data_IF_176404415883
#
_entry.id   IF_176404415883
#
_cell.length_a   1.000
_cell.length_b   1.000
_cell.length_c   1.000
_cell.angle_alpha   90.00
_cell.angle_beta   90.00
_cell.angle_gamma   90.00
#
_symmetry.space_group_name_H-M   'P 1'
#
loop_
_entity.id
_entity.type
_entity.pdbx_description
1 polymer ?
#
# COMPACT_ATOMS: atom_id res chain seq x y z
N UNK A 1 2.95 12.26 -15.42
CA UNK A 1 3.13 11.33 -14.05
C UNK A 1 2.28 11.40 -13.34
N UNK A 2 0.38 11.75 -13.59
CA UNK A 2 -0.71 11.50 -12.32
C UNK A 2 -1.22 10.05 -12.50
N UNK A 3 -0.64 9.80 -14.24
CA UNK A 3 -1.08 8.41 -14.55
C UNK A 3 -0.68 7.41 -13.40
N UNK A 4 0.65 7.46 -13.23
CA UNK A 4 1.32 6.28 -12.36
C UNK A 4 0.96 6.17 -10.63
N UNK A 5 0.24 6.96 -9.86
CA UNK A 5 -0.40 7.50 -9.11
C UNK A 5 -1.14 6.76 -8.63
N UNK A 6 -2.12 5.85 -9.86
CA UNK A 6 -3.45 5.57 -9.34
C UNK A 6 -2.93 4.11 -9.40
N UNK A 7 -1.74 3.35 -9.04
CA UNK A 7 -1.39 1.97 -8.70
C UNK A 7 -0.65 1.91 -7.75
N UNK A 8 -0.64 2.50 -6.75
CA UNK A 8 -0.05 2.87 -5.49
C UNK A 8 0.47 2.29 -4.37
N UNK A 9 -0.88 0.86 -4.05
CA UNK A 9 -0.94 0.32 -3.09
C UNK A 9 -1.67 -0.99 -3.41
N UNK A 10 -0.59 -1.89 -4.39
CA UNK A 10 -1.06 -3.16 -4.17
C UNK A 10 -0.21 -4.11 -3.68
N UNK A 11 -0.95 -4.67 -2.52
CA UNK A 11 -0.48 -5.61 -2.11
C UNK A 11 -0.50 -7.00 -3.08
N UNK A 12 0.05 -7.22 -3.81
CA UNK A 12 0.90 -8.14 -4.91
C UNK A 12 -0.16 -9.35 -4.95
N UNK A 13 -1.28 -9.55 -6.10
CA UNK A 13 -2.05 -9.49 -6.78
C UNK A 13 -1.54 -11.04 -6.89
N UNK A 14 -1.84 -12.28 -6.12
CA UNK A 14 -1.86 -13.53 -6.65
C UNK A 14 -3.26 -13.89 -7.35
N UNK A 15 -3.16 -13.24 -8.34
CA UNK A 15 -4.10 -13.75 -9.39
C UNK A 15 -3.92 -15.33 -10.02
N UNK A 16 -5.36 -16.02 -10.11
CA UNK A 16 -4.82 -17.10 -10.45
C UNK A 16 -5.62 -17.48 -11.53
N UNK A 17 -5.08 -17.58 -12.90
CA UNK A 17 -5.75 -18.58 -13.92
C UNK A 17 -6.41 -19.59 -13.49
N UNK A 18 -7.26 -20.26 -13.07
CA UNK A 18 -8.25 -21.70 -12.23
C UNK A 18 -8.08 -22.41 -13.42
N UNK A 19 -6.93 -23.21 -13.32
CA UNK A 19 -7.10 -24.76 -13.93
C UNK A 19 -7.63 -25.95 -12.33
N UNK A 20 -9.18 -25.80 -12.54
CA UNK A 20 -9.60 -27.10 -11.73
C UNK A 20 -9.14 -28.23 -11.84
N UNK A 21 -8.32 -28.47 -10.55
CA UNK A 21 -8.33 -29.90 -10.66
C UNK A 21 -8.37 -30.11 -9.22
N UNK A 22 -9.52 -31.37 -8.85
CA UNK A 22 -9.78 -31.54 -7.40
C UNK A 22 -9.21 -32.46 -7.00
N UNK A 23 -8.98 -33.06 -5.61
CA UNK A 23 -8.45 -33.77 -5.09
C UNK A 23 -9.22 -33.66 -3.16
N UNK A 24 -10.28 -34.33 -3.41
CA UNK A 24 -11.10 -35.27 -2.02
C UNK A 24 -9.63 -35.84 -1.21
N UNK A 25 -9.19 -35.24 0.04
CA UNK A 25 -8.60 -36.38 0.85
C UNK A 25 -9.02 -36.03 2.27
N UNK A 26 -9.75 -36.34 3.27
CA UNK A 26 -10.13 -35.97 4.41
C UNK A 26 -9.05 -36.43 5.74
N UNK A 27 -8.66 -35.72 6.35
CA UNK A 27 -7.82 -36.40 7.46
C UNK A 27 -6.68 -35.33 8.16
N UNK A 28 -7.44 -34.78 9.59
CA UNK A 28 -6.87 -34.73 10.52
C UNK A 28 -5.77 -33.96 11.00
N UNK A 29 -5.01 -33.04 10.70
CA UNK A 29 -4.32 -31.58 10.60
C UNK A 29 -5.44 -30.83 9.63
N UNK A 30 -5.26 -29.71 9.88
CA UNK A 30 -5.84 -28.40 9.00
C UNK A 30 -5.48 -28.31 7.74
N UNK A 31 -5.73 -29.07 6.86
CA UNK A 31 -5.88 -29.53 5.43
C UNK A 31 -5.06 -28.49 5.03
N UNK A 32 -3.74 -28.74 4.24
CA UNK A 32 -3.30 -27.81 3.13
C UNK A 32 -4.14 -27.28 2.30
N UNK A 33 -5.42 -28.07 1.77
CA UNK A 33 -6.63 -27.76 1.38
C UNK A 33 -6.77 -26.20 1.93
N UNK A 34 -7.33 -26.76 3.13
CA UNK A 34 -7.90 -25.54 4.15
C UNK A 34 -7.04 -23.95 4.10
N UNK A 35 -5.58 -23.96 4.01
CA UNK A 35 -4.63 -23.07 3.46
C UNK A 35 -4.64 -22.45 2.37
N UNK A 36 -4.89 -23.56 1.05
CA UNK A 36 -4.80 -22.85 -0.38
C UNK A 36 -6.24 -22.28 0.10
N UNK A 37 -7.36 -23.07 0.06
CA UNK A 37 -8.74 -21.91 -0.04
C UNK A 37 -8.77 -20.59 0.62
N UNK A 38 -7.96 -20.64 2.19
CA UNK A 38 -7.92 -19.43 2.60
C UNK A 38 -7.02 -18.39 1.98
N UNK A 39 -5.59 -19.08 1.58
CA UNK A 39 -4.80 -18.26 0.42
C UNK A 39 -5.40 -17.72 -0.95
N UNK A 40 -6.53 -18.18 -1.34
CA UNK A 40 -7.46 -17.56 -2.72
C UNK A 40 -8.08 -16.35 -2.02
N UNK A 41 -8.55 -16.90 -0.92
CA UNK A 41 -9.85 -15.34 -0.31
C UNK A 41 -8.62 -14.29 0.22
N UNK A 42 -7.40 -14.51 0.70
CA UNK A 42 -6.86 -13.10 0.61
C UNK A 42 -6.28 -12.72 -0.37
N UNK A 43 -5.61 -13.38 -1.08
CA UNK A 43 -5.57 -12.79 -2.85
C UNK A 43 -6.70 -11.86 -3.40
N UNK A 44 -8.16 -12.41 -3.48
CA UNK A 44 -9.30 -11.70 -3.93
C UNK A 44 -9.22 -10.27 -2.84
N UNK A 45 -9.22 -9.99 -1.54
CA UNK A 45 -8.77 -8.93 -0.99
C UNK A 45 -7.51 -8.05 -0.91
N UNK A 46 -6.43 -8.50 -1.44
CA UNK A 46 -5.37 -7.84 -2.07
C UNK A 46 -6.11 -7.01 -3.13
N UNK A 47 -6.39 -7.85 -3.97
CA UNK A 47 -7.07 -7.17 -5.20
C UNK A 47 -8.42 -6.13 -5.03
N UNK A 48 -9.06 -6.24 -3.83
CA UNK A 48 -10.17 -5.06 -3.84
C UNK A 48 -9.30 -3.82 -3.00
N UNK A 49 -7.79 -4.23 -2.14
CA UNK A 49 -7.26 -2.85 -1.65
C UNK A 49 -6.22 -2.46 -2.67
N UNK A 50 -5.89 -2.74 -3.68
CA UNK A 50 -5.65 -2.39 -4.79
C UNK A 50 -6.59 -1.20 -5.76
N UNK A 51 -7.62 -1.64 -6.00
CA UNK A 51 -8.82 -0.70 -6.12
C UNK A 51 -9.32 0.71 -5.68
N UNK A 52 -9.23 0.33 -4.25
CA UNK A 52 -9.57 1.78 -3.37
C UNK A 52 -9.03 2.96 -4.02
N UNK A 53 -9.88 3.82 -4.06
CA UNK A 53 -9.33 5.17 -4.02
C UNK A 53 -8.67 5.81 -2.62
N UNK A 54 -7.29 5.85 -3.30
CA UNK A 54 -6.44 6.63 -2.16
C UNK A 54 -6.85 7.33 -1.42
N UNK A 55 -7.82 8.24 -2.00
CA UNK A 55 -8.36 9.62 -1.55
C UNK A 55 -9.59 9.11 -0.93
N UNK A 56 -10.60 8.11 -0.68
CA UNK A 56 -11.36 7.64 0.41
C UNK A 56 -11.23 7.23 1.69
N UNK A 57 -10.94 7.79 2.95
CA UNK A 57 -10.33 7.68 4.15
C UNK A 57 -10.92 6.37 4.59
N UNK A 58 -12.18 6.42 4.57
CA UNK A 58 -13.71 5.69 5.29
C UNK A 58 -13.73 4.40 4.26
N UNK A 59 -13.02 4.40 3.56
CA UNK A 59 -13.26 3.30 2.15
C UNK A 59 -11.53 2.31 2.38
N UNK A 60 -10.81 3.08 3.18
CA UNK A 60 -9.36 2.61 3.24
C UNK A 60 -9.76 1.85 4.16
N UNK A 61 -10.18 2.81 5.61
CA UNK A 61 -10.45 1.66 6.94
C UNK A 61 -11.29 0.73 6.68
N UNK A 62 -12.01 0.35 6.40
CA UNK A 62 -13.39 -0.59 5.88
C UNK A 62 -12.41 -1.81 5.51
N UNK A 63 -11.33 -1.10 4.47
CA UNK A 63 -10.89 -2.85 3.61
C UNK A 63 -9.87 -3.15 3.88
N UNK A 64 -8.96 -1.94 4.93
CA UNK A 64 -7.77 -3.18 5.81
C UNK A 64 -7.94 -3.35 6.98
N UNK A 65 -9.24 -2.80 7.65
CA UNK A 65 -10.06 -4.06 8.90
C UNK A 65 -10.30 -5.21 8.35
N UNK A 66 -11.16 -5.30 7.13
CA UNK A 66 -11.40 -6.83 6.54
C UNK A 66 -9.95 -7.73 6.25
N UNK A 67 -9.19 -7.05 5.59
CA UNK A 67 -7.62 -7.75 5.72
C UNK A 67 -7.07 -8.18 6.39
N UNK A 68 -7.33 -7.31 7.43
CA UNK A 68 -6.38 -7.82 9.10
C UNK A 68 -7.20 -8.97 9.62
N UNK A 69 -8.81 -9.01 9.26
CA UNK A 69 -9.38 -10.08 9.85
C UNK A 69 -8.93 -10.99 9.05
N UNK A 70 -8.72 -11.10 7.55
CA UNK A 70 -8.69 -12.49 6.77
C UNK A 70 -7.48 -12.79 7.29
N UNK A 71 -6.22 -11.85 7.61
CA UNK A 71 -4.97 -12.57 7.86
C UNK A 71 -4.95 -13.01 9.26
N UNK A 72 -5.55 -12.60 9.93
CA UNK A 72 -5.71 -13.21 11.23
C UNK A 72 -6.42 -14.51 11.33
N UNK A 73 -7.35 -14.76 10.54
CA UNK A 73 -8.19 -15.95 10.33
C UNK A 73 -7.13 -16.78 9.65
N UNK A 74 -6.22 -16.52 8.80
CA UNK A 74 -5.07 -17.29 7.96
C UNK A 74 -4.36 -17.85 8.50
N UNK A 75 -3.72 -16.93 9.49
CA UNK A 75 -2.61 -17.32 10.24
C UNK A 75 -2.78 -18.51 11.62
N UNK A 76 -3.79 -18.27 12.06
CA UNK A 76 -4.46 -19.66 12.41
C UNK A 76 -4.44 -20.92 12.43
N UNK A 77 -4.41 -21.18 10.74
CA UNK A 77 -4.28 -21.87 10.03
C UNK A 77 -2.80 -22.66 9.33
N UNK A 78 -1.77 -21.47 9.15
CA UNK A 78 -0.84 -21.59 8.59
C UNK A 78 0.16 -22.78 8.82
N UNK A 79 0.35 -23.61 7.89
CA UNK A 79 1.56 -24.55 8.03
C UNK A 79 2.63 -24.35 8.65
N UNK A 80 3.14 -25.28 9.35
CA UNK A 80 4.30 -25.18 10.17
C UNK A 80 5.77 -24.73 9.74
N UNK A 81 5.60 -25.48 8.27
CA UNK A 81 6.46 -24.69 6.98
C UNK A 81 7.06 -23.59 6.77
N UNK A 82 5.79 -22.82 6.72
CA UNK A 82 5.72 -21.17 6.91
C UNK A 82 5.09 -20.38 7.83
N UNK A 83 4.80 -20.82 8.87
CA UNK A 83 4.27 -20.22 10.45
C UNK A 83 5.28 -19.07 10.32
N UNK A 84 6.40 -19.21 10.79
CA UNK A 84 7.67 -17.72 11.06
C UNK A 84 7.31 -16.50 9.79
N UNK A 85 6.92 -17.21 8.55
CA UNK A 85 7.04 -16.29 7.61
C UNK A 85 5.38 -15.50 7.65
N UNK A 86 5.03 -16.17 8.02
CA UNK A 86 3.04 -15.16 8.06
C UNK A 86 3.17 -14.90 9.13
N UNK A 87 3.43 -15.09 10.13
CA UNK A 87 3.97 -14.05 11.74
C UNK A 87 4.94 -13.17 10.86
N UNK A 88 5.83 -12.71 10.06
CA UNK A 88 6.74 -11.91 9.83
C UNK A 88 5.61 -10.96 8.73
N UNK A 89 5.04 -11.46 8.34
CA UNK A 89 3.86 -10.66 7.32
C UNK A 89 3.25 -10.36 7.70
N UNK A 90 2.21 -10.81 8.82
CA UNK A 90 1.13 -10.58 9.56
C UNK A 90 1.42 -9.24 10.69
N UNK A 91 2.84 -9.33 11.27
CA UNK A 91 3.43 -8.29 11.65
C UNK A 91 3.93 -6.67 10.99
N UNK A 92 4.15 -7.38 9.38
CA UNK A 92 4.38 -5.67 8.88
C UNK A 92 3.04 -5.33 8.21
N UNK A 93 1.78 -6.12 8.28
CA UNK A 93 0.80 -5.55 7.99
C UNK A 93 -0.25 -5.02 9.13
N UNK A 94 0.13 -5.64 10.40
CA UNK A 94 0.04 -5.03 11.35
C UNK A 94 0.16 -3.70 11.60
N UNK A 95 1.83 -3.26 11.33
CA UNK A 95 2.54 -1.93 11.64
C UNK A 95 1.81 -1.02 10.32
N UNK A 96 1.47 -1.25 9.49
CA UNK A 96 1.19 -0.28 8.61
C UNK A 96 -0.23 -0.01 8.81
N UNK A 97 -1.42 -0.80 9.26
CA UNK A 97 -2.66 -0.50 9.37
C UNK A 97 -2.39 0.40 10.64
N UNK A 98 -1.34 0.04 11.69
CA UNK A 98 -1.68 1.22 12.99
C UNK A 98 -0.83 2.35 12.66
N UNK A 99 0.24 2.26 11.74
CA UNK A 99 0.77 3.71 11.10
C UNK A 99 -0.81 4.65 10.28
N UNK A 100 -1.38 3.96 9.02
CA UNK A 100 -2.60 4.11 9.14
C UNK A 100 -3.81 4.93 9.65
N UNK A 101 -3.94 4.19 11.16
CA UNK A 101 -4.86 4.48 11.89
C UNK A 101 -4.10 5.77 12.65
N UNK A 102 -2.67 6.13 13.07
CA UNK A 102 -2.53 7.08 13.83
C UNK A 102 -2.65 8.49 12.81
N UNK A 103 -2.57 8.23 11.21
CA UNK A 103 -3.11 9.39 10.03
C UNK A 103 -3.97 9.48 10.13
N UNK A 104 -5.21 8.80 10.62
CA UNK A 104 -7.14 8.72 10.41
C UNK A 104 -6.89 8.57 8.66
N UNK A 105 -6.41 6.82 8.35
CA UNK A 105 -6.55 6.26 7.11
C UNK A 105 -6.14 7.38 6.10
N UNK A 106 -4.80 8.31 6.12
CA UNK A 106 -5.08 9.24 4.96
C UNK A 106 -3.84 9.20 4.92
N UNK A 107 -3.44 7.97 3.20
CA UNK A 107 -2.30 7.74 2.34
C UNK A 107 -1.30 9.03 2.21
N UNK A 108 -1.69 10.61 2.56
CA UNK A 108 -1.10 11.55 2.19
C UNK A 108 -0.01 11.68 4.31
N UNK A 109 -0.87 11.74 5.23
CA UNK A 109 -0.28 11.87 5.97
C UNK A 109 0.59 10.78 6.43
N UNK A 110 0.12 8.99 6.38
CA UNK A 110 0.75 8.18 6.88
C UNK A 110 2.49 7.98 6.59
N UNK A 111 2.94 7.85 7.44
CA UNK A 111 4.49 7.87 7.55
C UNK A 111 4.51 6.35 7.51
N UNK A 112 5.42 6.05 6.05
CA UNK A 112 5.61 4.53 6.42
C UNK A 112 7.39 4.50 6.47
N UNK A 113 8.20 5.13 7.01
CA UNK A 113 9.25 5.22 6.89
C UNK A 113 10.14 3.67 7.98
N UNK A 114 9.29 3.50 8.63
CA UNK A 114 9.17 2.32 9.69
C UNK A 114 9.62 1.10 8.32
N UNK A 115 9.19 0.90 6.94
CA UNK A 115 9.11 -0.52 6.66
C UNK A 115 10.51 -0.35 5.69
N UNK A 116 11.23 0.48 5.56
CA UNK A 116 12.37 0.57 4.84
C UNK A 116 13.48 -0.41 5.77
N UNK A 117 13.40 -0.44 7.02
CA UNK A 117 14.03 -1.52 8.03
C UNK A 117 13.41 -2.47 8.23
N UNK A 118 12.69 -3.14 7.02
CA UNK A 118 11.60 -4.65 7.24
C UNK A 118 11.25 -4.78 5.97
N UNK A 119 11.63 -4.30 4.72
CA UNK A 119 11.07 -4.92 3.62
C UNK A 119 12.19 -6.19 3.56
N UNK A 120 13.37 -6.40 3.57
CA UNK A 120 14.52 -7.61 3.04
C UNK A 120 13.62 -9.44 3.59
N UNK A 121 12.98 -8.57 5.13
CA UNK A 121 12.52 -9.26 5.70
C UNK A 121 11.25 -9.98 5.75
N UNK A 122 10.13 -9.24 5.05
CA UNK A 122 8.94 -9.26 4.50
C UNK A 122 9.08 -9.82 2.73
N UNK A 123 10.62 -9.56 2.25
CA UNK A 123 10.54 -9.90 1.15
C UNK A 123 11.03 -11.44 0.94
N UNK A 124 11.41 -11.72 1.68
CA UNK A 124 11.79 -13.23 2.18
C UNK A 124 10.90 -14.17 2.56
N UNK A 125 10.06 -13.81 3.50
CA UNK A 125 9.05 -14.52 3.87
C UNK A 125 7.97 -14.41 2.87
N UNK A 126 7.56 -13.25 1.92
CA UNK A 126 6.96 -13.44 0.88
C UNK A 126 7.32 -14.12 -0.42
N UNK A 127 8.81 -14.61 -0.40
CA UNK A 127 9.14 -15.45 -1.35
C UNK A 127 9.01 -17.00 -0.79
N UNK A 128 9.10 -17.29 0.70
CA UNK A 128 8.80 -18.99 0.74
C UNK A 128 7.13 -19.42 1.12
N UNK A 129 6.52 -18.31 1.44
CA UNK A 129 5.08 -18.33 1.31
C UNK A 129 4.72 -18.70 -0.44
N UNK A 130 5.14 -17.71 -0.93
CA UNK A 130 4.82 -17.95 -3.10
C UNK A 130 5.38 -19.16 -3.02
N UNK A 131 6.36 -19.46 -2.50
CA UNK A 131 7.03 -20.84 -3.03
C UNK A 131 6.49 -22.29 -2.20
N UNK A 132 5.79 -22.20 -1.30
CA UNK A 132 4.51 -23.34 -0.50
C UNK A 132 3.85 -22.92 -1.39
N UNK A 133 3.20 -22.10 -1.69
CA UNK A 133 1.85 -21.77 -2.32
C UNK A 133 1.64 -22.23 -4.21
N UNK A 134 2.70 -22.39 -5.01
CA UNK A 134 3.11 -22.85 -5.81
C UNK A 134 2.96 -24.38 -5.78
N UNK A 135 3.93 -24.63 -5.20
CA UNK A 135 4.17 -26.27 -4.63
C UNK A 135 3.32 -26.94 -4.32
N UNK A 136 2.33 -26.41 -3.11
CA UNK A 136 1.50 -27.43 -2.61
C UNK A 136 -0.46 -26.81 -2.89
N UNK A 137 -0.03 -25.66 -3.03
CA UNK A 137 -1.82 -25.38 -3.81
C UNK A 137 -1.83 -24.97 -5.12
N UNK A 138 -0.58 -25.36 -6.11
CA UNK A 138 -0.98 -25.20 -7.15
C UNK A 138 -0.41 -24.20 -8.38
N UNK A 139 -0.52 -22.81 -7.30
CA UNK A 139 -0.51 -21.68 -7.96
C UNK A 139 0.38 -21.22 -9.29
N UNK A 140 0.04 -20.46 -9.81
CA UNK A 140 0.93 -19.86 -11.04
C UNK A 140 1.79 -19.06 -10.39
N UNK A 141 3.05 -19.05 -11.58
CA UNK A 141 4.26 -18.36 -11.07
C UNK A 141 4.50 -16.65 -11.41
N UNK A 142 3.53 -17.15 -12.32
CA UNK A 142 3.66 -15.94 -13.16
C UNK A 142 2.84 -14.01 -12.63
N UNK A 143 2.13 -14.44 -11.69
CA UNK A 143 1.47 -13.12 -11.07
C UNK A 143 1.93 -12.71 -10.02
N UNK A 144 3.17 -12.99 -10.30
CA UNK A 144 3.90 -11.84 -9.51
C UNK A 144 4.03 -10.35 -9.71
N UNK A 145 3.42 -9.53 -8.77
CA UNK A 145 3.10 -8.23 -8.98
C UNK A 145 4.35 -7.68 -8.25
N UNK A 146 5.47 -7.08 -8.97
CA UNK A 146 6.83 -6.58 -8.26
C UNK A 146 6.08 -5.46 -7.57
N UNK A 147 7.14 -5.00 -6.82
CA UNK A 147 6.61 -3.55 -6.13
C UNK A 147 6.66 -2.70 -7.35
N UNK A 148 6.19 -2.14 -7.79
CA UNK A 148 6.48 -1.03 -8.91
C UNK A 148 7.30 0.25 -8.00
N UNK A 149 8.51 0.34 -8.72
CA UNK A 149 9.01 1.55 -8.18
C UNK A 149 8.85 2.69 -7.75
N UNK A 150 7.59 3.22 -7.52
CA UNK A 150 7.18 4.65 -7.80
C UNK A 150 6.88 5.58 -6.47
N UNK A 151 7.04 4.18 -4.88
CA UNK A 151 7.03 4.90 -4.04
C UNK A 151 8.17 4.94 -3.00
N UNK A 152 8.98 5.36 -2.55
CA UNK A 152 9.82 5.38 -1.87
C UNK A 152 9.21 5.49 -0.15
N UNK A 153 8.97 4.69 0.20
CA UNK A 153 8.57 4.31 1.87
C UNK A 153 9.19 4.90 2.81
N UNK A 154 10.99 4.91 2.80
CA UNK A 154 11.86 5.29 3.64
C UNK A 154 12.25 7.35 3.22
N UNK A 155 11.01 8.12 2.47
CA UNK A 155 10.95 9.28 2.00
C UNK A 155 9.99 9.83 3.08
N UNK A 156 9.51 9.12 4.15
CA UNK A 156 8.29 9.82 5.17
C UNK A 156 6.98 9.40 4.44
N UNK A 157 5.89 10.44 4.50
CA UNK A 157 4.60 10.82 4.50
C UNK A 157 4.62 11.17 2.53
N UNK A 158 3.29 10.88 2.21
CA UNK A 158 3.79 11.76 0.63
C UNK A 158 3.79 13.42 0.94
N UNK A 159 3.16 13.73 1.80
CA UNK A 159 3.31 14.90 1.96
C UNK A 159 4.35 15.87 2.57
N UNK A 160 5.89 14.91 3.17
CA UNK A 160 7.20 15.28 3.45
C UNK A 160 7.75 15.00 2.06
N UNK A 161 7.67 14.07 1.32
CA UNK A 161 8.28 13.97 0.05
C UNK A 161 8.14 15.29 -0.97
N UNK A 162 6.35 15.72 -0.62
CA UNK A 162 6.24 16.79 -1.55
C UNK A 162 7.05 18.00 -1.28
N UNK A 163 6.88 18.12 0.15
CA UNK A 163 7.87 19.56 0.90
C UNK A 163 8.90 19.23 -0.01
N UNK A 164 9.66 18.07 0.68
CA UNK A 164 10.89 18.17 -0.41
C UNK A 164 11.31 18.82 -2.07
N UNK A 165 10.27 18.21 -2.77
CA UNK A 165 10.23 18.62 -4.05
C UNK A 165 9.89 20.35 -4.30
N UNK A 166 9.00 20.84 -3.33
CA UNK A 166 8.87 22.14 -3.27
C UNK A 166 10.05 23.13 -2.96
N UNK A 167 10.70 22.29 -1.91
CA UNK A 167 12.12 22.98 -1.64
C UNK A 167 13.06 23.26 -2.36
N UNK A 168 12.75 21.77 -2.99
CA UNK A 168 14.20 21.63 -4.15
C UNK A 168 13.56 22.18 -5.19
N UNK A 169 12.35 22.84 -5.42
CA UNK A 169 11.71 23.52 -6.49
C UNK A 169 12.05 25.05 -6.14
N UNK A 170 12.69 25.13 -4.92
CA UNK A 170 13.21 26.87 -4.61
C UNK A 170 12.05 27.49 -3.48
N UNK A 171 11.08 26.44 -3.38
CA UNK A 171 10.14 27.56 -2.36
C UNK A 171 10.68 27.30 -1.14
N UNK A 172 10.47 28.28 -0.03
CA UNK A 172 11.14 28.10 1.15
C UNK A 172 10.58 26.84 2.01
N UNK A 173 11.16 27.07 3.00
CA UNK A 173 10.30 25.39 3.97
C UNK A 173 9.10 25.90 4.83
N UNK A 174 8.96 27.01 4.65
CA UNK A 174 7.49 27.54 5.21
C UNK A 174 6.68 27.91 3.95
N UNK A 175 6.66 27.73 3.01
CA UNK A 175 6.12 28.06 1.21
C UNK A 175 5.36 26.76 1.27
N UNK A 176 6.81 25.47 1.50
CA UNK A 176 6.42 24.15 1.04
C UNK A 176 5.63 23.53 1.62
N UNK A 177 5.83 23.66 3.12
CA UNK A 177 4.94 23.41 4.65
C UNK A 177 3.35 23.30 4.11
N UNK A 178 3.31 24.79 4.20
CA UNK A 178 1.87 25.24 3.54
C UNK A 178 0.95 24.63 2.70
N UNK A 179 2.20 24.63 1.16
CA UNK A 179 1.34 24.25 0.39
C UNK A 179 1.07 22.59 0.42
N UNK A 180 1.97 21.94 0.79
CA UNK A 180 1.20 20.28 1.24
C UNK A 180 0.13 19.97 2.30
N UNK A 181 0.12 21.36 3.29
CA UNK A 181 -1.12 21.23 4.08
C UNK A 181 -1.76 21.59 3.89
N UNK A 182 -2.33 22.47 2.23
CA UNK A 182 -3.35 23.14 2.17
C UNK A 182 -3.99 22.67 1.07
N UNK A 183 -3.08 21.84 0.34
CA UNK A 183 -3.22 21.06 -0.97
C UNK A 183 -4.32 20.27 -0.92
N UNK A 184 -5.67 20.10 -1.67
CA UNK A 184 -6.41 19.04 -1.07
C UNK A 184 -5.82 18.01 -2.48
N UNK A 185 -5.99 16.55 -2.10
CA UNK A 185 -5.68 15.50 -3.06
C UNK A 185 -6.43 15.74 -4.46
N UNK A 186 -7.68 15.80 -4.32
CA UNK A 186 -8.38 15.83 -5.52
C UNK A 186 -7.98 17.40 -6.50
N UNK A 187 -6.96 18.21 -5.99
CA UNK A 187 -6.56 19.27 -6.57
C UNK A 187 -5.12 18.83 -7.66
N UNK A 188 -4.12 17.83 -7.64
CA UNK A 188 -3.09 17.09 -7.71
C UNK A 188 -3.85 16.21 -9.00
N UNK A 189 -4.50 15.72 -9.08
CA UNK A 189 -5.31 14.41 -9.80
C UNK A 189 -6.09 16.06 -11.32
N UNK A 190 -6.80 17.29 -10.64
CA UNK A 190 -7.18 17.74 -11.55
C UNK A 190 -6.16 18.95 -12.26
N UNK A 191 -6.82 19.33 -13.20
CA UNK A 191 -6.17 20.19 -14.38
C UNK A 191 -6.99 22.22 -13.21
N UNK A 192 -7.19 21.54 -12.37
CA UNK A 192 -8.11 22.72 -11.85
C UNK A 192 -6.88 23.99 -11.33
N UNK A 193 -6.64 24.86 -11.72
CA UNK A 193 -5.45 25.69 -11.93
C UNK A 193 -6.33 27.06 -11.00
N UNK A 194 -7.06 26.95 -10.75
CA UNK A 194 -8.19 27.60 -9.88
C UNK A 194 -8.35 27.62 -8.46
N UNK A 195 -8.47 26.43 -8.19
CA UNK A 195 -7.60 25.51 -6.53
C UNK A 195 -6.17 25.79 -6.35
N UNK A 196 -5.48 25.26 -7.35
CA UNK A 196 -3.92 25.38 -7.15
C UNK A 196 -3.69 27.00 -6.34
N UNK A 197 -4.33 27.79 -7.13
CA UNK A 197 -4.14 29.18 -7.35
C UNK A 197 -4.61 29.58 -5.43
N UNK A 198 -5.80 29.54 -5.18
CA UNK A 198 -6.23 29.38 -3.38
C UNK A 198 -5.17 29.09 -2.88
N UNK A 199 -4.58 27.97 -2.75
CA UNK A 199 -3.62 27.11 -1.88
C UNK A 199 -2.65 28.34 -1.98
N UNK A 200 -2.31 28.51 -3.53
CA UNK A 200 -0.60 30.09 -3.20
C UNK A 200 -1.80 31.29 -2.19
N UNK A 201 -2.61 31.07 -2.34
CA UNK A 201 -3.32 32.46 -1.81
C UNK A 201 -3.45 32.69 -0.64
N UNK A 202 -3.87 31.11 -0.04
CA UNK A 202 -3.44 31.03 1.52
C UNK A 202 -2.34 30.82 2.21
N UNK A 203 -1.37 30.57 1.38
CA UNK A 203 0.04 30.49 1.66
C UNK A 203 0.73 31.80 1.57
N UNK A 204 0.31 32.89 1.21
CA UNK A 204 0.55 34.52 0.95
C UNK A 204 1.51 34.09 -0.01
N UNK A 205 1.62 33.21 -1.06
CA UNK A 205 2.66 32.81 -2.07
C UNK A 205 1.95 34.26 -3.32
N UNK A 206 2.66 35.46 -3.46
CA UNK A 206 2.83 36.45 -4.49
C UNK A 206 2.98 35.86 -6.03
N UNK A 207 2.24 36.27 -6.81
CA UNK A 207 2.58 35.93 -8.19
C UNK A 207 3.43 36.26 -8.64
N UNK A 208 4.28 37.54 -7.84
CA UNK A 208 5.69 37.76 -8.33
C UNK A 208 6.44 36.52 -7.92
N UNK A 209 6.63 35.86 -6.72
CA UNK A 209 7.19 34.70 -5.84
C UNK A 209 7.30 33.61 -6.82
N UNK A 210 6.01 33.47 -7.47
CA UNK A 210 6.15 32.52 -8.25
C UNK A 210 6.87 32.80 -10.18
N UNK A 211 6.61 34.09 -10.58
CA UNK A 211 7.52 34.51 -11.32
C UNK A 211 8.84 34.31 -10.99
N UNK A 212 9.25 34.02 -10.36
CA UNK A 212 10.88 33.72 -9.43
C UNK A 212 11.12 32.72 -9.71
N UNK A 213 10.20 31.87 -9.13
CA UNK A 213 10.33 30.46 -9.34
C UNK A 213 10.53 29.93 -11.07
N UNK A 214 9.43 30.32 -11.70
CA UNK A 214 9.73 29.98 -13.01
C UNK A 214 10.47 30.39 -13.99
N UNK A 215 11.54 30.84 -13.69
CA UNK A 215 12.57 31.82 -14.32
C UNK A 215 14.06 31.07 -14.52
#
# INVERSE_FOLDING_TARGET
MIRRLARLVAPTALVLALAACGGDDAGGALSTDEWCERAENINSLSDDLDAIDPFDPEGIEVAYSRFREAVDEVRAVAPDEISDDIETLYAGVADIDDALADADYSFLDVDLSFMSGREGAMDTASERVRNYNVRECGFDERDAGGTDDAFDFGAGSARDQLVDELVASGFTETEARCIAADIAIETLGTDDQAAIFEVFDTCDISLERLGELGG
#
